data_IF_528820536622
#
_entry.id   IF_528820536622
#
_cell.length_a   1.000
_cell.length_b   1.000
_cell.length_c   1.000
_cell.angle_alpha   90.00
_cell.angle_beta   90.00
_cell.angle_gamma   90.00
#
_symmetry.space_group_name_H-M   'P 1'
#
loop_
_entity.id
_entity.type
_entity.pdbx_description
1 polymer ?
#
# COMPACT_ATOMS: atom_id res chain seq x y z
N UNK A 1 -19.23 -13.94 -11.52
CA UNK A 1 -18.72 -15.41 -10.81
C UNK A 1 -18.66 -15.60 -9.62
N UNK A 2 -18.57 -16.66 -9.20
CA UNK A 2 -17.84 -16.98 -7.50
C UNK A 2 -16.43 -16.51 -6.87
N UNK A 3 -16.12 -15.80 -6.06
CA UNK A 3 -15.16 -15.14 -5.41
C UNK A 3 -14.76 -15.57 -4.39
N UNK A 4 -13.65 -15.65 -4.14
CA UNK A 4 -13.25 -15.24 -2.19
C UNK A 4 -12.20 -13.62 -2.43
N UNK A 5 -12.48 -13.64 -1.71
CA UNK A 5 -11.67 -12.50 -1.42
C UNK A 5 -10.72 -12.39 0.28
N UNK A 6 -9.23 -11.53 -0.23
CA UNK A 6 -8.75 -11.96 1.11
C UNK A 6 -8.18 -9.98 1.05
N UNK A 7 -8.21 -9.38 1.89
CA UNK A 7 -7.45 -8.10 2.16
C UNK A 7 -7.55 -7.33 3.60
N UNK A 8 -7.89 -6.57 3.55
CA UNK A 8 -8.05 -4.98 4.73
C UNK A 8 -8.84 -3.90 4.62
N UNK A 9 -8.85 -2.82 4.96
CA UNK A 9 -9.83 -1.79 4.89
C UNK A 9 -9.00 -0.50 4.15
N UNK A 10 -7.50 -0.92 3.54
CA UNK A 10 -7.02 -0.16 2.94
C UNK A 10 -7.41 -0.59 1.32
N UNK A 11 -7.51 -1.58 0.86
CA UNK A 11 -8.29 -1.70 -0.53
C UNK A 11 -9.57 -2.12 -0.86
N UNK A 12 -10.51 -2.30 0.20
CA UNK A 12 -12.12 -2.45 0.30
C UNK A 12 -12.58 -2.02 -0.41
N UNK A 13 -12.46 -0.71 -1.35
CA UNK A 13 -13.06 -0.48 -2.39
C UNK A 13 -13.00 -1.51 -3.28
N UNK A 14 -12.01 -2.04 -3.38
CA UNK A 14 -11.79 -3.73 -4.38
C UNK A 14 -13.16 -4.17 -4.37
N UNK A 15 -12.72 -4.66 -3.19
CA UNK A 15 -14.13 -5.71 -2.53
C UNK A 15 -15.77 -5.13 -3.04
N UNK A 16 -15.79 -4.33 -3.06
CA UNK A 16 -17.08 -3.23 -3.27
C UNK A 16 -17.38 -3.38 -4.60
N UNK A 17 -16.22 -3.14 -5.46
CA UNK A 17 -16.49 -3.15 -6.61
C UNK A 17 -16.47 -4.35 -7.61
N UNK A 18 -15.90 -5.47 -6.85
CA UNK A 18 -16.55 -6.57 -7.50
C UNK A 18 -17.34 -7.17 -7.73
N UNK A 19 -18.25 -6.78 -6.15
CA UNK A 19 -19.54 -6.82 -6.33
C UNK A 19 -20.43 -6.22 -6.73
N UNK A 20 -20.30 -5.08 -7.31
CA UNK A 20 -21.04 -4.20 -8.26
C UNK A 20 -20.92 -4.70 -9.50
N UNK A 21 -19.61 -5.63 -9.67
CA UNK A 21 -19.17 -6.30 -10.96
C UNK A 21 -19.89 -6.97 -11.63
N UNK A 22 -21.02 -7.55 -10.86
CA UNK A 22 -21.87 -9.20 -10.63
C UNK A 22 -20.90 -10.57 -10.10
N UNK A 23 -19.78 -10.00 -9.45
CA UNK A 23 -19.17 -11.57 -8.60
C UNK A 23 -20.08 -11.81 -7.47
N UNK A 24 -20.17 -13.42 -7.13
CA UNK A 24 -20.99 -13.62 -5.66
C UNK A 24 -19.75 -13.65 -4.64
N UNK A 25 -19.75 -12.94 -3.97
CA UNK A 25 -18.81 -12.98 -2.75
C UNK A 25 -18.63 -14.31 -2.04
N UNK A 26 -18.05 -15.55 -1.87
CA UNK A 26 -18.16 -16.97 -1.05
C UNK A 26 -17.50 -17.08 0.17
N UNK A 27 -16.51 -16.06 0.15
CA UNK A 27 -15.45 -16.59 2.20
C UNK A 27 -14.66 -14.74 1.63
N UNK A 28 -14.49 -14.39 2.88
CA UNK A 28 -13.78 -13.30 3.16
C UNK A 28 -12.51 -14.06 3.65
N UNK A 29 -11.34 -13.46 3.68
CA UNK A 29 -10.36 -13.54 4.38
C UNK A 29 -9.62 -12.20 5.15
N UNK A 30 -9.42 -12.11 6.08
CA UNK A 30 -8.73 -10.94 6.62
C UNK A 30 -7.48 -11.47 7.42
N UNK A 31 -6.63 -10.46 8.10
CA UNK A 31 -5.79 -10.47 9.52
C UNK A 31 -6.26 -9.65 10.59
N UNK A 32 -5.58 -10.20 11.70
CA UNK A 32 -5.56 -9.17 12.99
C UNK A 32 -5.18 -8.64 12.75
N UNK A 33 -5.84 -6.87 13.09
CA UNK A 33 -4.62 -5.36 12.84
C UNK A 33 -4.91 -4.69 14.01
N UNK A 34 -4.08 -3.91 14.04
CA UNK A 34 -3.99 -3.08 15.68
C UNK A 34 -4.98 -2.31 15.65
N UNK A 35 -5.98 -1.82 14.24
CA UNK A 35 -6.66 -0.89 14.82
C UNK A 35 -6.22 0.59 14.72
N UNK A 36 -5.12 0.80 14.68
CA UNK A 36 -4.38 2.10 15.11
C UNK A 36 -3.91 2.64 13.28
N UNK A 37 -3.34 2.16 12.86
CA UNK A 37 -2.80 1.67 11.62
C UNK A 37 -3.46 1.64 10.63
N UNK A 38 -3.80 -0.14 10.70
CA UNK A 38 -4.43 -0.71 10.06
C UNK A 38 -5.88 -1.30 10.43
N UNK A 39 -6.76 -1.35 9.67
CA UNK A 39 -8.03 -1.83 9.71
C UNK A 39 -8.50 -2.82 9.19
N UNK A 40 -9.73 -3.34 9.75
CA UNK A 40 -10.29 -4.58 8.84
C UNK A 40 -12.06 -4.47 8.99
N UNK A 41 -12.06 -3.63 9.90
CA UNK A 41 -13.74 -3.56 9.80
C UNK A 41 -14.43 -3.41 8.91
N UNK A 42 -14.22 -2.30 7.69
CA UNK A 42 -15.14 -2.18 6.75
C UNK A 42 -15.33 -3.67 6.29
N UNK A 43 -14.11 -4.72 6.36
CA UNK A 43 -13.98 -6.19 5.31
C UNK A 43 -14.97 -6.84 5.97
N UNK A 44 -15.02 -6.58 7.47
CA UNK A 44 -15.50 -7.80 8.16
C UNK A 44 -17.34 -7.09 7.82
N UNK A 45 -17.67 -5.92 8.83
CA UNK A 45 -18.75 -5.73 8.11
C UNK A 45 -19.44 -5.69 7.04
N UNK A 46 -18.68 -5.63 5.77
CA UNK A 46 -18.98 -6.07 4.42
C UNK A 46 -19.64 -7.83 4.69
N UNK A 47 -18.95 -8.59 5.19
CA UNK A 47 -19.21 -10.18 5.25
C UNK A 47 -19.81 -10.11 6.44
N UNK A 48 -20.33 -9.69 7.33
CA UNK A 48 -21.18 -9.95 8.43
C UNK A 48 -22.55 -9.36 8.00
N UNK A 49 -22.63 -8.33 7.35
CA UNK A 49 -24.38 -7.78 6.82
C UNK A 49 -24.40 -8.34 5.53
N UNK A 50 -23.90 -9.15 4.75
CA UNK A 50 -24.35 -10.03 3.87
C UNK A 50 -24.62 -11.44 4.04
N UNK A 51 -23.71 -11.93 5.31
CA UNK A 51 -23.71 -13.46 5.60
C UNK A 51 -22.93 -14.33 4.98
N UNK A 52 -21.70 -13.49 4.41
CA UNK A 52 -20.63 -14.18 4.46
C UNK A 52 -19.92 -14.85 4.89
N UNK A 53 -18.93 -16.30 5.44
CA UNK A 53 -18.32 -16.25 6.32
C UNK A 53 -16.95 -15.53 6.39
N UNK A 54 -16.41 -15.31 7.06
CA UNK A 54 -15.10 -14.89 7.33
C UNK A 54 -13.70 -14.88 8.22
N UNK A 55 -12.98 -15.13 8.25
CA UNK A 55 -11.81 -15.27 8.88
C UNK A 55 -10.49 -14.28 8.84
N UNK A 56 -9.49 -14.64 10.39
CA UNK A 56 -8.85 -13.28 10.23
C UNK A 56 -7.46 -14.42 10.37
N UNK A 57 -7.59 -15.46 10.02
CA UNK A 57 -6.69 -17.04 10.04
C UNK A 57 -5.51 -16.61 8.90
N UNK A 58 -4.89 -17.53 8.83
CA UNK A 58 -3.61 -17.77 7.07
C UNK A 58 -4.44 -18.81 6.21
N UNK A 59 -4.77 -18.14 5.20
CA UNK A 59 -5.13 -18.97 3.65
C UNK A 59 -4.42 -20.27 3.97
N UNK A 60 -4.99 -21.52 3.81
CA UNK A 60 -4.93 -22.71 3.56
C UNK A 60 -4.72 -23.41 2.32
N UNK A 61 -4.15 -24.43 1.69
CA UNK A 61 -4.31 -25.04 0.86
C UNK A 61 -5.91 -25.46 0.90
N UNK A 62 -5.88 -25.97 2.43
CA UNK A 62 -7.09 -26.95 1.98
C UNK A 62 -8.60 -26.13 2.76
N UNK A 63 -8.11 -24.39 2.59
CA UNK A 63 -9.15 -23.62 2.37
C UNK A 63 -9.59 -23.18 1.02
N UNK A 64 -8.10 -23.12 -0.20
CA UNK A 64 -8.40 -23.15 -1.98
C UNK A 64 -8.87 -24.25 -2.35
N UNK A 65 -8.91 -25.54 -2.01
CA UNK A 65 -9.69 -26.28 -2.24
C UNK A 65 -11.06 -27.00 -2.42
N UNK A 66 -11.52 -26.23 -0.92
CA UNK A 66 -12.65 -25.70 -0.75
C UNK A 66 -13.41 -24.96 -1.79
N UNK A 67 -12.62 -23.82 -1.67
CA UNK A 67 -13.35 -23.14 -2.29
C UNK A 67 -13.46 -23.42 -3.52
N UNK A 68 -12.77 -23.80 -4.66
CA UNK A 68 -12.74 -24.48 -5.66
C UNK A 68 -13.66 -25.38 -5.93
N UNK A 69 -14.27 -26.31 -5.04
CA UNK A 69 -15.06 -27.40 -4.72
C UNK A 69 -16.21 -26.90 -4.48
N UNK A 70 -16.27 -25.94 -4.14
CA UNK A 70 -17.45 -25.23 -3.81
C UNK A 70 -17.96 -24.61 -5.04
N UNK A 71 -16.98 -24.41 -6.41
CA UNK A 71 -17.60 -23.84 -7.76
C UNK A 71 -17.19 -22.60 -7.64
N UNK A 72 -16.07 -21.90 -6.85
CA UNK A 72 -15.45 -20.48 -6.49
C UNK A 72 -14.20 -20.55 -8.28
N UNK A 73 -14.12 -19.62 -9.00
CA UNK A 73 -13.53 -19.25 -9.47
C UNK A 73 -12.30 -18.98 -9.56
N UNK A 74 -12.23 -18.07 -8.30
CA UNK A 74 -10.81 -17.03 -8.39
C UNK A 74 -10.78 -16.45 -6.90
N UNK A 75 -9.73 -16.21 -6.49
CA UNK A 75 -9.53 -15.52 -4.86
C UNK A 75 -9.02 -14.20 -5.37
N UNK A 76 -8.98 -13.14 -5.25
CA UNK A 76 -8.87 -11.70 -5.27
C UNK A 76 -8.35 -11.16 -3.93
N UNK A 77 -7.17 -11.17 -3.94
CA UNK A 77 -6.11 -10.63 -2.50
C UNK A 77 -5.90 -9.27 -2.59
N UNK A 78 -6.47 -8.19 -2.11
CA UNK A 78 -6.06 -6.68 -2.00
C UNK A 78 -5.22 -6.51 -0.57
N UNK A 79 -4.22 -6.46 -0.37
CA UNK A 79 -3.52 -5.88 0.95
C UNK A 79 -3.08 -7.13 2.01
N UNK A 80 -3.82 -8.33 1.85
CA UNK A 80 -3.23 -9.51 2.06
C UNK A 80 -1.80 -9.61 2.59
N UNK A 81 -1.28 -9.87 3.99
CA UNK A 81 0.65 -9.86 4.32
C UNK A 81 0.38 -11.46 4.25
N UNK A 82 -0.88 -12.25 3.97
CA UNK A 82 0.38 -13.71 4.17
C UNK A 82 0.39 -14.19 2.90
N UNK A 83 1.65 -15.29 2.95
CA UNK A 83 1.69 -15.60 1.21
C UNK A 83 0.34 -17.13 1.63
N UNK A 84 -0.21 -16.66 -0.13
CA UNK A 84 -1.04 -17.65 -0.53
C UNK A 84 -0.70 -18.71 -0.99
N UNK A 85 -1.11 -20.49 -0.25
CA UNK A 85 -0.76 -21.53 -1.27
C UNK A 85 -0.69 -21.38 -2.79
N UNK A 86 -0.14 -21.79 -3.51
CA UNK A 86 -0.07 -21.61 -4.86
C UNK A 86 0.02 -23.15 -5.37
N UNK A 87 -0.21 -24.37 -4.79
CA UNK A 87 -0.68 -25.19 -5.31
C UNK A 87 -2.15 -25.55 -5.49
N UNK A 88 -2.85 -25.10 -6.12
CA UNK A 88 -4.26 -24.92 -6.34
C UNK A 88 -4.78 -24.76 -7.76
N UNK A 89 -5.99 -25.12 -8.01
CA UNK A 89 -6.87 -24.86 -8.83
C UNK A 89 -7.34 -23.70 -9.04
N UNK A 90 -7.31 -23.56 -7.96
CA UNK A 90 -7.92 -21.84 -7.87
C UNK A 90 -7.28 -20.54 -8.62
N UNK A 91 -7.74 -19.66 -9.34
CA UNK A 91 -6.75 -18.89 -9.96
C UNK A 91 -6.50 -17.38 -8.63
N UNK A 92 -5.51 -17.27 -8.18
CA UNK A 92 -4.97 -16.58 -7.19
C UNK A 92 -5.00 -15.30 -7.88
N UNK A 93 -5.22 -13.93 -7.24
CA UNK A 93 -5.14 -12.70 -8.18
C UNK A 93 -4.30 -11.77 -7.00
N UNK A 94 -3.27 -10.80 -6.92
CA UNK A 94 -3.05 -10.23 -6.06
C UNK A 94 -2.81 -8.72 -6.72
N UNK A 95 -4.09 -7.69 -6.08
CA UNK A 95 -3.83 -6.74 -6.33
C UNK A 95 -2.70 -6.16 -5.67
N UNK A 96 -1.53 -5.34 -6.32
CA UNK A 96 -0.04 -4.87 -6.06
C UNK A 96 -0.46 -3.04 -6.43
N UNK A 97 0.01 -2.19 -5.37
CA UNK A 97 0.13 -1.20 -5.43
C UNK A 97 1.35 -0.23 -5.74
N UNK A 98 1.81 -1.09 -7.10
CA UNK A 98 2.84 -0.73 -7.81
C UNK A 98 3.30 -0.87 -9.39
N UNK A 99 3.82 -0.46 -10.29
CA UNK A 99 4.08 -0.77 -11.35
C UNK A 99 5.17 -2.14 -11.61
N UNK A 100 4.43 -2.96 -11.16
CA UNK A 100 5.76 -4.56 -11.63
C UNK A 100 6.18 -4.42 -13.04
N UNK A 101 7.35 -5.22 -12.85
CA UNK A 101 8.21 -5.65 -11.80
C UNK A 101 9.21 -4.35 -10.84
N UNK A 102 8.51 -3.35 -11.26
CA UNK A 102 9.41 -2.38 -10.06
C UNK A 102 8.64 -2.20 -8.69
N UNK A 103 9.54 -2.52 -7.32
CA UNK A 103 8.35 -2.24 -6.33
C UNK A 103 7.60 -3.35 -5.77
N UNK A 104 8.14 -4.79 -6.13
CA UNK A 104 7.61 -5.93 -5.15
C UNK A 104 8.23 -5.73 -4.16
N UNK A 105 7.32 -6.37 -2.88
CA UNK A 105 7.18 -6.36 -1.43
C UNK A 105 5.93 -5.37 -0.81
N UNK A 106 6.16 -5.40 0.18
CA UNK A 106 5.05 -5.59 1.20
C UNK A 106 4.29 -4.10 1.42
N UNK A 107 5.45 -3.14 1.45
CA UNK A 107 4.92 -1.31 1.51
C UNK A 107 5.40 -0.69 0.63
N UNK A 108 4.98 -0.90 -0.74
CA UNK A 108 5.53 0.13 -2.30
C UNK A 108 5.32 1.33 -1.82
N UNK A 109 3.78 2.08 -1.69
CA UNK A 109 3.58 3.32 -1.81
C UNK A 109 4.95 4.33 -0.98
N UNK A 110 5.36 4.52 0.20
CA UNK A 110 6.16 5.35 1.11
C UNK A 110 7.33 4.71 0.31
N UNK A 111 7.74 3.68 0.05
CA UNK A 111 9.06 3.51 -1.11
C UNK A 111 9.14 4.24 -2.28
N UNK A 112 8.09 4.21 -3.13
CA UNK A 112 7.96 4.99 -4.34
C UNK A 112 8.34 6.78 -4.13
N UNK A 113 7.72 7.14 -2.80
CA UNK A 113 8.09 8.68 -2.12
C UNK A 113 9.67 8.76 -2.27
N UNK A 114 9.88 7.86 -1.33
CA UNK A 114 11.60 7.83 -0.75
C UNK A 114 12.39 7.73 -1.52
N UNK A 115 12.42 7.05 -2.93
CA UNK A 115 13.24 6.69 -4.04
C UNK A 115 13.35 8.01 -5.11
N UNK A 116 11.52 9.06 -4.93
CA UNK A 116 11.52 9.83 -5.62
C UNK A 116 11.53 10.10 -7.19
N UNK A 117 10.61 8.36 -7.24
CA UNK A 117 9.94 7.96 -8.43
C UNK A 117 9.13 9.46 -8.85
N UNK A 118 9.02 9.64 -10.03
CA UNK A 118 8.05 10.78 -10.61
C UNK A 118 6.49 9.78 -11.35
N UNK A 119 6.88 8.38 -11.02
CA UNK A 119 5.70 7.60 -11.37
C UNK A 119 5.40 6.31 -10.33
N UNK A 120 4.27 5.61 -10.43
CA UNK A 120 3.66 4.70 -9.79
C UNK A 120 2.52 4.00 -10.47
N UNK A 121 2.02 2.85 -10.36
CA UNK A 121 0.36 2.51 -10.56
C UNK A 121 0.39 1.40 -9.48
N UNK A 122 -1.23 0.41 -9.95
CA UNK A 122 -1.76 -0.24 -9.76
C UNK A 122 -1.36 -1.46 -11.03
N UNK A 123 -0.70 -3.07 -10.28
CA UNK A 123 -0.51 -4.23 -11.12
C UNK A 123 -1.72 -5.25 -9.99
N UNK A 124 -2.53 -6.04 -11.06
CA UNK A 124 -2.72 -6.61 -10.42
C UNK A 124 -2.29 -8.28 -11.38
N UNK A 125 -1.98 -9.25 -10.80
CA UNK A 125 -1.11 -10.19 -10.97
C UNK A 125 -1.39 -11.27 -10.58
N UNK A 126 -0.70 -12.52 -11.29
CA UNK A 126 -1.31 -13.95 -10.64
C UNK A 126 -0.55 -13.99 -9.33
N UNK A 127 -0.69 -15.00 -8.21
CA UNK A 127 -0.28 -15.13 -7.08
C UNK A 127 1.02 -16.28 -7.38
N UNK A 128 1.98 -15.68 -7.41
CA UNK A 128 3.32 -17.21 -7.24
C UNK A 128 3.63 -16.99 -6.03
N UNK A 129 4.75 -18.25 -6.24
CA UNK A 129 5.50 -18.66 -5.36
C UNK A 129 6.60 -17.82 -4.12
N UNK A 130 7.18 -16.37 -5.54
CA UNK A 130 8.01 -15.50 -4.77
C UNK A 130 6.62 -14.35 -4.77
N UNK A 131 7.16 -13.57 -3.75
CA UNK A 131 6.14 -11.87 -3.23
C UNK A 131 6.37 -11.80 -4.62
N UNK A 132 4.61 -10.85 -4.53
CA UNK A 132 4.58 -10.06 -6.29
C UNK A 132 5.56 -10.31 -7.62
N UNK A 133 5.57 -12.05 -7.70
CA UNK A 133 6.83 -12.60 -9.33
C UNK A 133 5.54 -12.91 -10.10
N UNK A 134 4.28 -12.98 -9.86
CA UNK A 134 3.66 -13.99 -10.94
C UNK A 134 3.35 -13.09 -12.02
N UNK A 135 2.70 -13.42 -13.46
CA UNK A 135 2.68 -12.82 -14.59
C UNK A 135 1.68 -11.76 -14.48
N UNK A 136 2.19 -10.60 -15.34
CA UNK A 136 0.76 -9.62 -15.30
C UNK A 136 -0.37 -9.95 -15.74
N UNK A 137 -1.88 -9.62 -15.39
CA UNK A 137 -2.94 -9.44 -15.58
C UNK A 137 -3.63 -8.20 -16.29
N UNK A 138 -3.27 -7.17 -15.31
CA UNK A 138 -3.52 -5.75 -15.98
C UNK A 138 -2.50 -4.91 -15.13
N UNK A 139 -2.23 -3.50 -15.81
CA UNK A 139 -1.52 -2.58 -14.92
C UNK A 139 -2.11 -1.67 -15.29
N UNK A 140 -2.22 -0.24 -14.53
CA UNK A 140 -2.64 1.06 -14.60
C UNK A 140 -1.24 2.04 -13.92
N UNK A 141 -0.41 3.34 -14.86
CA UNK A 141 0.49 3.84 -14.85
C UNK A 141 -0.68 5.13 -14.12
N UNK A 142 0.09 5.36 -13.24
CA UNK A 142 -0.24 7.44 -12.95
C UNK A 142 0.90 7.54 -12.19
N UNK A 143 0.90 9.50 -12.79
CA UNK A 143 2.20 10.38 -11.85
C UNK A 143 2.48 10.16 -10.66
N UNK A 144 3.43 10.67 -10.16
CA UNK A 144 3.66 11.12 -8.83
C UNK A 144 4.35 12.33 -8.88
N UNK A 145 4.12 13.29 -7.99
CA UNK A 145 4.39 14.54 -8.39
C UNK A 145 5.39 14.64 -6.72
N UNK A 146 5.83 15.84 -6.81
CA UNK A 146 6.67 16.51 -5.58
C UNK A 146 6.09 16.80 -3.88
N UNK A 147 4.67 16.97 -4.33
CA UNK A 147 3.33 17.37 -3.49
C UNK A 147 2.70 15.97 -3.12
N UNK A 148 3.05 14.58 -3.85
CA UNK A 148 1.85 13.82 -3.13
C UNK A 148 2.76 13.36 -1.83
N UNK A 149 1.85 12.86 -1.19
CA UNK A 149 2.02 12.37 0.22
C UNK A 149 1.62 10.62 0.50
N UNK A 150 1.92 9.98 1.33
CA UNK A 150 1.73 8.82 1.27
C UNK A 150 -0.15 8.72 1.67
N UNK A 151 -0.62 9.43 1.74
CA UNK A 151 -1.81 10.15 2.27
C UNK A 151 -2.62 9.98 0.36
N UNK A 152 -2.24 11.55 0.07
CA UNK A 152 -2.85 11.29 -1.48
C UNK A 152 -2.58 10.27 -2.76
N UNK A 153 -1.05 9.38 -2.31
CA UNK A 153 -1.31 8.19 -3.33
C UNK A 153 -1.94 7.13 -2.76
N UNK A 154 -2.37 7.03 -1.52
CA UNK A 154 -2.95 6.10 -0.96
C UNK A 154 -4.76 6.52 -2.05
N UNK A 155 -5.08 7.84 -1.62
CA UNK A 155 -6.41 7.68 -2.48
C UNK A 155 -6.36 7.70 -3.60
N UNK A 156 -4.94 8.05 -4.15
CA UNK A 156 -5.11 7.40 -5.89
C UNK A 156 -5.54 5.80 -6.05
N UNK A 157 -5.00 5.33 -5.21
CA UNK A 157 -4.87 3.63 -5.25
C UNK A 157 -6.26 3.47 -4.91
N UNK A 158 -6.53 4.03 -4.43
CA UNK A 158 -8.27 3.59 -3.75
C UNK A 158 -9.05 3.79 -4.95
N UNK A 159 -8.55 4.68 -5.96
CA UNK A 159 -9.55 5.40 -7.40
C UNK A 159 -9.35 4.51 -8.19
N UNK A 160 -7.91 3.60 -8.46
CA UNK A 160 -7.39 2.84 -9.72
C UNK A 160 -7.72 1.13 -9.46
N UNK A 161 -7.27 1.13 -8.32
CA UNK A 161 -7.46 -0.50 -8.15
C UNK A 161 -8.92 -1.21 -7.92
N UNK A 162 -9.53 -0.53 -7.57
CA UNK A 162 -11.61 -0.96 -7.53
C UNK A 162 -11.60 -1.63 -8.98
N UNK A 163 -11.25 -0.20 -10.22
CA UNK A 163 -11.90 -0.52 -11.22
C UNK A 163 -11.14 -1.64 -12.10
N UNK A 164 -9.49 -1.68 -11.75
CA UNK A 164 -9.01 -2.47 -12.10
C UNK A 164 -9.07 -4.06 -11.68
N UNK A 165 -9.95 -3.89 -10.91
CA UNK A 165 -9.99 -5.73 -9.88
C UNK A 165 -11.56 -6.19 -9.94
N UNK A 166 -12.55 -4.85 -10.81
CA UNK A 166 -13.54 -5.27 -11.52
C UNK A 166 -13.52 -5.66 -13.41
N UNK A 167 -12.91 -4.74 -14.16
CA UNK A 167 -11.95 -5.14 -15.10
C UNK A 167 -11.59 -6.72 -15.28
N UNK A 168 -10.60 -6.83 -14.55
CA UNK A 168 -10.15 -7.96 -14.42
C UNK A 168 -10.95 -9.24 -13.85
N UNK A 169 -11.90 -9.03 -13.06
CA UNK A 169 -13.05 -9.90 -12.92
C UNK A 169 -13.94 -9.90 -14.14
N UNK A 170 -14.41 -8.95 -14.75
CA UNK A 170 -15.09 -9.24 -16.35
C UNK A 170 -14.33 -10.10 -17.41
N UNK A 171 -13.00 -10.15 -17.35
CA UNK A 171 -12.03 -10.46 -18.21
C UNK A 171 -11.36 -11.63 -17.83
N UNK A 172 -11.79 -12.23 -16.74
CA UNK A 172 -10.49 -13.26 -16.33
C UNK A 172 -9.58 -14.10 -17.11
N UNK A 173 -10.77 -14.97 -17.53
CA UNK A 173 -10.26 -16.00 -18.45
C UNK A 173 -9.49 -15.37 -19.67
N UNK A 174 -9.63 -14.07 -20.28
CA UNK A 174 -8.90 -14.01 -21.39
C UNK A 174 -7.57 -13.50 -20.69
N UNK A 175 -7.81 -12.58 -19.90
CA UNK A 175 -6.27 -11.75 -19.08
C UNK A 175 -5.65 -13.34 -18.90
N UNK A 176 -5.60 -13.85 -18.26
CA UNK A 176 -5.44 -15.07 -17.23
C UNK A 176 -4.61 -15.78 -18.10
N UNK A 177 -4.91 -16.11 -19.71
CA UNK A 177 -4.57 -17.02 -20.86
C UNK A 177 -3.66 -15.60 -21.47
N UNK A 178 -3.67 -14.74 -21.37
CA UNK A 178 -2.87 -13.88 -21.63
C UNK A 178 -1.71 -12.68 -21.20
N UNK A 179 -1.55 -13.40 -20.16
CA UNK A 179 -0.72 -12.79 -19.09
C UNK A 179 0.69 -12.62 -19.02
N UNK A 180 1.36 -11.56 -18.77
CA UNK A 180 2.59 -11.30 -19.39
C UNK A 180 3.27 -11.56 -17.98
N UNK A 181 4.65 -12.42 -18.58
CA UNK A 181 5.66 -13.03 -17.37
C UNK A 181 6.36 -11.67 -17.11
N UNK A 182 6.67 -11.37 -15.79
CA UNK A 182 7.39 -10.59 -15.26
C UNK A 182 9.20 -10.74 -15.75
N UNK A 183 9.87 -9.87 -16.30
CA UNK A 183 11.28 -9.43 -16.27
C UNK A 183 11.92 -9.22 -14.87
N UNK A 184 12.79 -9.35 -14.86
CA UNK A 184 13.74 -8.96 -13.95
C UNK A 184 12.97 -7.88 -12.82
N UNK A 185 13.11 -7.70 -11.67
CA UNK A 185 12.12 -6.47 -11.16
C UNK A 185 13.37 -6.88 -9.46
N UNK A 186 12.50 -5.16 -9.14
CA UNK A 186 13.28 -4.97 -7.75
C UNK A 186 12.52 -4.74 -6.51
N UNK A 187 13.03 -5.65 -5.57
CA UNK A 187 12.32 -6.30 -4.53
C UNK A 187 12.35 -5.33 -3.34
N UNK A 188 11.63 -4.42 -3.16
CA UNK A 188 11.31 -2.97 -1.87
C UNK A 188 11.04 -4.26 -0.59
N UNK A 189 11.85 -4.19 0.89
CA UNK A 189 11.82 -4.23 1.54
C UNK A 189 11.10 -3.42 2.15
N UNK A 190 10.12 -3.33 3.57
CA UNK A 190 9.88 -2.70 4.15
C UNK A 190 10.43 -1.86 4.78
N UNK A 191 10.52 -0.35 4.98
CA UNK A 191 11.00 0.64 4.97
C UNK A 191 11.04 0.74 7.10
N UNK A 192 12.69 0.80 7.24
CA UNK A 192 13.37 0.38 8.58
C UNK A 192 12.97 1.81 9.09
N UNK A 193 12.86 1.59 10.70
CA UNK A 193 13.11 2.47 11.29
C UNK A 193 13.71 3.90 11.28
N UNK A 194 15.06 3.33 10.79
CA UNK A 194 16.08 4.63 9.87
C UNK A 194 15.63 5.43 8.85
N UNK A 195 14.72 4.67 7.98
CA UNK A 195 14.39 5.70 6.94
C UNK A 195 13.16 6.28 7.16
N UNK A 196 12.69 6.45 8.18
CA UNK A 196 11.49 7.19 8.70
C UNK A 196 12.04 8.63 9.63
N UNK A 197 13.40 8.40 9.98
CA UNK A 197 14.41 9.48 10.89
C UNK A 197 14.41 10.75 9.89
N UNK A 198 14.46 11.89 10.50
CA UNK A 198 15.01 12.83 9.78
C UNK A 198 15.61 13.44 10.74
N UNK A 199 17.24 13.90 10.41
CA UNK A 199 17.98 14.56 11.59
C UNK A 199 18.43 15.53 11.04
N UNK A 200 18.58 16.47 11.90
CA UNK A 200 19.59 17.88 11.45
C UNK A 200 20.37 18.16 10.33
N UNK A 201 21.74 16.48 10.42
CA UNK A 201 22.43 16.71 9.06
C UNK A 201 21.65 16.45 7.52
N UNK A 202 20.34 16.03 7.69
CA UNK A 202 19.67 15.88 6.28
C UNK A 202 19.50 16.85 5.50
N UNK A 203 19.21 16.48 4.19
CA UNK A 203 19.30 17.48 3.04
C UNK A 203 17.49 17.66 3.56
N UNK A 204 17.31 18.94 3.03
CA UNK A 204 15.82 19.00 2.95
C UNK A 204 15.87 18.27 2.20
N UNK A 205 16.17 17.84 0.96
CA UNK A 205 15.35 17.33 0.02
C UNK A 205 15.26 15.97 0.27
N UNK A 206 15.85 14.99 1.25
CA UNK A 206 15.69 13.68 1.81
C UNK A 206 14.23 14.08 2.90
N UNK A 207 14.70 14.62 3.89
CA UNK A 207 13.75 15.78 4.99
C UNK A 207 12.32 15.45 4.01
N UNK A 208 12.53 16.17 3.18
CA UNK A 208 10.49 16.29 2.05
C UNK A 208 10.15 14.74 2.01
N UNK A 209 10.97 13.87 1.53
CA UNK A 209 10.60 12.75 0.69
C UNK A 209 10.51 12.24 2.35
N UNK A 210 11.18 11.83 3.26
CA UNK A 210 10.49 11.40 4.69
C UNK A 210 8.96 11.80 5.38
N UNK A 211 9.73 13.69 5.35
CA UNK A 211 7.95 13.74 5.31
C UNK A 211 6.90 13.47 4.80
N UNK A 212 6.65 13.11 3.41
CA UNK A 212 5.40 12.97 2.49
C UNK A 212 5.60 11.50 2.84
N UNK A 213 6.46 10.76 2.81
CA UNK A 213 6.01 9.21 2.75
C UNK A 213 5.95 9.00 4.21
N UNK A 214 5.72 9.12 4.88
CA UNK A 214 5.11 9.15 6.21
C UNK A 214 3.92 9.61 6.91
N UNK A 215 3.19 10.69 5.96
CA UNK A 215 2.40 11.54 6.57
C UNK A 215 1.05 10.86 6.76
N UNK A 216 0.67 10.82 8.12
CA UNK A 216 -0.44 10.73 8.51
C UNK A 216 -0.21 9.15 9.45
N UNK A 217 1.31 8.50 9.43
CA UNK A 217 1.33 7.28 9.27
C UNK A 217 2.52 7.57 10.59
N UNK A 218 3.05 8.63 10.60
CA UNK A 218 4.21 9.14 11.37
C UNK A 218 5.66 8.85 11.08
N UNK A 219 6.55 10.07 11.52
CA UNK A 219 8.07 9.92 11.09
C UNK A 219 8.74 10.25 12.24
N UNK A 220 10.03 10.00 12.61
CA UNK A 220 10.33 10.83 13.71
C UNK A 220 11.56 12.03 13.40
N UNK A 221 11.70 12.84 14.21
CA UNK A 221 12.80 14.15 14.15
C UNK A 221 13.43 13.15 15.07
N UNK A 222 15.16 13.13 15.20
CA UNK A 222 15.73 13.24 16.04
C UNK A 222 17.00 14.29 16.26
N UNK A 223 17.10 15.28 16.92
CA UNK A 223 17.89 16.34 17.09
C UNK A 223 17.85 16.59 18.48
N UNK A 224 19.36 17.55 18.78
CA UNK A 224 19.17 17.70 20.08
C UNK A 224 19.39 17.18 21.32
N UNK A 225 19.39 15.70 21.31
CA UNK A 225 19.49 14.73 22.41
C UNK A 225 18.08 14.33 22.64
N UNK A 226 17.33 14.18 21.42
CA UNK A 226 15.71 13.91 22.21
C UNK A 226 15.45 13.29 20.64
N UNK A 227 14.43 12.64 20.89
CA UNK A 227 13.19 12.30 19.71
C UNK A 227 11.90 12.72 19.84
N UNK A 228 11.03 13.21 18.56
CA UNK A 228 9.75 13.55 18.46
C UNK A 228 9.51 12.81 17.50
N UNK A 229 7.88 12.01 17.72
CA UNK A 229 7.44 11.38 16.79
C UNK A 229 5.94 12.69 16.28
N UNK A 230 6.11 12.77 14.76
CA UNK A 230 5.52 13.53 14.02
C UNK A 230 4.47 13.32 13.17
N UNK A 231 3.34 13.39 13.20
CA UNK A 231 2.35 12.60 12.24
C UNK A 231 2.27 13.79 11.09
N UNK A 232 2.57 15.37 11.17
CA UNK A 232 2.62 16.25 10.02
C UNK A 232 2.99 17.00 9.72
N UNK A 233 3.94 17.08 8.55
CA UNK A 233 4.86 18.06 8.87
C UNK A 233 5.37 18.30 7.23
N UNK A 234 5.96 19.65 7.01
CA UNK A 234 6.39 19.44 5.47
C UNK A 234 7.98 20.31 5.53
N UNK A 235 8.73 19.59 4.41
CA UNK A 235 9.86 20.77 4.18
C UNK A 235 9.96 22.11 2.90
N UNK A 236 10.03 23.22 3.81
CA UNK A 236 10.07 24.60 3.11
C UNK A 236 11.51 24.70 2.67
N UNK A 237 11.73 24.13 1.60
CA UNK A 237 12.94 24.49 0.63
C UNK A 237 13.37 26.62 0.61
N UNK A 238 14.85 26.46 1.64
CA UNK A 238 15.21 27.88 1.54
C UNK A 238 16.68 27.95 2.07
N UNK A 239 17.30 28.86 1.21
CA UNK A 239 18.68 29.26 2.06
C UNK A 239 18.98 29.70 3.15
N UNK A 240 19.65 29.52 3.85
CA UNK A 240 20.09 30.12 5.37
C UNK A 240 21.07 29.60 6.18
N UNK A 241 21.50 30.23 6.84
CA UNK A 241 23.39 30.19 7.61
C UNK A 241 22.83 29.75 8.76
N UNK A 242 21.89 29.45 9.11
CA UNK A 242 21.19 28.92 10.69
C UNK A 242 21.65 27.61 11.13
N UNK A 243 22.37 27.38 11.94
CA UNK A 243 22.59 26.12 12.68
C UNK A 243 22.04 24.82 12.62
N UNK A 244 22.07 24.11 11.75
CA UNK A 244 21.05 22.96 11.42
C UNK A 244 20.88 22.20 12.76
N UNK A 245 19.57 22.04 13.27
CA UNK A 245 18.84 21.36 14.74
C UNK A 245 18.50 22.56 15.28
N UNK A 246 18.89 24.03 15.16
CA UNK A 246 18.09 25.08 15.71
C UNK A 246 16.62 25.32 15.14
N UNK A 247 15.74 25.39 16.38
CA UNK A 247 14.33 25.44 17.13
C UNK A 247 14.22 26.87 16.42
N UNK A 248 12.67 27.49 15.67
CA UNK A 248 12.31 28.50 15.94
C UNK A 248 10.84 28.20 15.64
N UNK A 249 10.38 29.23 16.40
CA UNK A 249 8.22 29.57 15.69
C UNK A 249 8.16 30.37 15.06
N UNK A 250 7.47 30.18 13.52
CA UNK A 250 7.05 31.19 13.05
C UNK A 250 5.54 31.37 12.69
N UNK A 251 4.83 31.82 12.22
CA UNK A 251 3.51 32.57 12.66
C UNK A 251 2.71 31.34 13.54
N UNK A 252 3.24 30.89 14.59
CA UNK A 252 2.57 29.93 15.69
C UNK A 252 3.27 28.51 15.08
N UNK A 253 3.75 28.09 14.07
CA UNK A 253 3.94 26.95 13.65
C UNK A 253 5.81 26.71 14.20
N UNK A 254 6.17 25.97 14.95
CA UNK A 254 7.55 24.74 15.12
C UNK A 254 8.32 24.36 13.66
N UNK A 255 9.15 24.59 13.70
CA UNK A 255 10.42 24.52 12.68
C UNK A 255 11.77 24.52 13.33
N UNK A 256 12.08 22.87 12.94
CA UNK A 256 13.86 23.02 12.77
C UNK A 256 14.33 23.49 11.49
N UNK A 257 15.85 23.89 11.36
CA UNK A 257 16.52 24.04 10.45
C UNK A 257 17.34 23.15 9.67
N UNK A 258 17.35 22.66 8.81
CA UNK A 258 17.91 21.41 7.86
C UNK A 258 18.54 22.07 6.92
N UNK A 259 19.64 21.54 6.35
CA UNK A 259 20.39 21.69 5.64
C UNK A 259 19.81 21.93 4.18
N UNK A 260 19.55 23.39 4.12
CA UNK A 260 18.65 23.74 2.53
C UNK A 260 17.28 24.01 2.86
N UNK A 261 16.81 23.86 3.93
CA UNK A 261 15.61 24.13 4.04
C UNK A 261 15.15 24.14 5.78
N UNK A 262 13.86 24.18 6.09
CA UNK A 262 13.91 23.95 7.36
C UNK A 262 11.99 22.77 7.88
N UNK A 263 12.00 21.98 8.46
CA UNK A 263 11.03 21.04 8.68
C UNK A 263 9.79 21.40 9.29
N UNK A 264 8.98 22.12 8.87
CA UNK A 264 8.00 22.42 9.66
C UNK A 264 6.84 21.70 10.38
N UNK A 265 6.17 21.63 11.55
CA UNK A 265 5.69 20.75 12.25
C UNK A 265 4.18 20.99 11.93
N UNK A 266 2.97 20.51 12.09
CA UNK A 266 1.87 20.91 12.28
C UNK A 266 0.96 20.16 13.24
N UNK A 267 1.45 18.68 13.33
CA UNK A 267 1.39 17.91 14.14
C UNK A 267 1.93 16.88 14.89
N UNK A 268 2.68 16.85 16.03
CA UNK A 268 2.96 15.57 17.12
C UNK A 268 2.21 14.36 17.00
N UNK A 269 2.32 13.36 17.39
CA UNK A 269 2.01 12.02 17.73
C UNK A 269 1.88 11.85 19.04
#
# INVERSE_FOLDING_TARGET
MKIAYAGFDLLYPCLEALERAGCTVERVFTYPTDNVYEFNRQVVSFAEKRGIPWTDRRITSQDLQRLWEGGCQALFSAGYLYRIPVDTPLRCVNVHPALLPVGRGPWPMPCTILRGLTESGVTLHKVAAGFDTGDILLQEAFPVTQRDTLETLTETIRTVAPRLAAACAAGLDRLWASAVPQGAGEYWPEPGEEEMVITPEDSARRADRVARAFAGYGFVYRGGGEEQRILRGEVRFASHTTRPGTMRVEGGVPMYALRGGWLRIFQWA
#
